data_IF_365284626162
#
_entry.id   IF_365284626162
#
_cell.length_a   1.000
_cell.length_b   1.000
_cell.length_c   1.000
_cell.angle_alpha   90.00
_cell.angle_beta   90.00
_cell.angle_gamma   90.00
#
_symmetry.space_group_name_H-M   'P 1'
#
loop_
_entity.id
_entity.type
_entity.pdbx_description
1 polymer ?
#
# COMPACT_ATOMS: atom_id res chain seq x y z
N UNK A 1 15.12 -26.93 -10.34
CA UNK A 1 13.32 -27.07 -10.19
C UNK A 1 13.25 -25.11 -10.16
N UNK A 2 12.21 -24.79 -11.08
CA UNK A 2 12.24 -23.44 -10.61
C UNK A 2 10.85 -23.14 -9.43
N UNK A 3 11.04 -22.20 -9.06
CA UNK A 3 10.00 -21.66 -7.72
C UNK A 3 9.00 -21.32 -8.59
N UNK A 4 7.88 -21.49 -8.63
CA UNK A 4 6.71 -20.80 -9.47
C UNK A 4 6.65 -19.36 -9.19
N UNK A 5 6.71 -18.62 -9.86
CA UNK A 5 7.05 -16.94 -9.53
C UNK A 5 5.29 -16.38 -8.86
N UNK A 6 5.83 -16.38 -7.98
CA UNK A 6 4.93 -15.66 -6.77
C UNK A 6 4.20 -14.06 -7.11
N UNK A 7 3.18 -14.78 -7.21
CA UNK A 7 2.37 -13.36 -7.89
C UNK A 7 1.74 -12.39 -6.67
N UNK A 8 2.81 -11.63 -6.95
CA UNK A 8 2.67 -10.45 -5.77
C UNK A 8 1.91 -9.39 -6.29
N UNK A 9 0.60 -9.68 -6.30
CA UNK A 9 -0.33 -8.82 -5.78
C UNK A 9 0.13 -7.54 -5.43
N UNK A 10 0.06 -6.53 -6.56
CA UNK A 10 0.87 -4.98 -6.04
C UNK A 10 -0.73 -3.96 -5.62
N UNK A 11 -0.70 -3.27 -5.29
CA UNK A 11 -1.48 -2.19 -4.89
C UNK A 11 -0.95 -0.56 -4.70
N UNK A 12 -1.61 -0.37 -5.25
CA UNK A 12 -1.43 1.02 -4.90
C UNK A 12 -2.86 2.01 -4.22
N UNK A 13 -2.54 2.60 -3.13
CA UNK A 13 -3.20 3.52 -2.14
C UNK A 13 -3.12 5.18 -2.37
N UNK A 14 -4.03 5.70 -3.09
CA UNK A 14 -3.58 7.56 -3.45
C UNK A 14 -4.64 8.27 -2.17
N UNK A 15 -3.69 9.02 -1.26
CA UNK A 15 -4.58 9.66 -0.42
C UNK A 15 -3.43 9.04 0.73
N UNK A 16 -3.24 9.87 1.55
CA UNK A 16 -2.36 9.74 3.07
C UNK A 16 -2.79 10.10 3.89
N UNK A 17 -4.27 10.25 3.66
CA UNK A 17 -5.31 10.87 5.25
C UNK A 17 -5.23 9.70 5.88
N UNK A 18 -5.98 9.09 7.22
CA UNK A 18 -6.08 8.57 8.09
C UNK A 18 -6.69 7.07 7.76
N UNK A 19 -7.64 7.46 6.39
CA UNK A 19 -7.93 6.11 5.65
C UNK A 19 -7.15 5.50 4.86
N UNK A 20 -6.55 6.17 4.50
CA UNK A 20 -5.41 5.99 3.07
C UNK A 20 -4.13 5.27 3.83
N UNK A 21 -3.81 5.65 4.84
CA UNK A 21 -2.63 5.25 6.16
C UNK A 21 -3.52 3.68 6.02
N UNK A 22 -4.38 3.78 7.18
CA UNK A 22 -5.06 2.38 7.36
C UNK A 22 -5.25 1.41 6.03
N UNK A 23 -5.73 1.89 5.19
CA UNK A 23 -5.78 0.47 3.89
C UNK A 23 -4.65 0.41 3.55
N UNK A 24 -3.61 1.01 3.49
CA UNK A 24 -2.13 0.71 3.50
C UNK A 24 -1.73 -0.59 4.35
N UNK A 25 -1.65 -0.07 5.52
CA UNK A 25 -1.07 -0.57 6.73
C UNK A 25 -1.99 -2.27 6.66
N UNK A 26 -3.17 -2.36 6.19
CA UNK A 26 -4.03 -4.06 6.57
C UNK A 26 -3.36 -4.33 4.99
N UNK A 27 -3.68 -3.61 3.95
CA UNK A 27 -2.57 -4.21 3.03
C UNK A 27 -1.40 -4.70 2.79
N UNK A 28 -0.09 -4.23 3.43
CA UNK A 28 0.60 -5.08 3.78
C UNK A 28 0.87 -5.63 4.87
N UNK A 29 0.34 -5.54 5.84
CA UNK A 29 0.28 -6.91 6.86
C UNK A 29 -0.39 -7.88 6.11
N UNK A 30 -1.66 -7.98 5.11
CA UNK A 30 -1.96 -8.98 4.68
C UNK A 30 -1.02 -9.58 3.21
N UNK A 31 0.38 -9.29 3.51
CA UNK A 31 1.09 -9.44 2.45
C UNK A 31 1.20 -9.07 0.73
N UNK A 32 0.61 -8.14 0.70
CA UNK A 32 0.57 -7.27 -0.55
C UNK A 32 1.72 -6.19 -0.97
N UNK A 33 2.34 -6.24 -1.91
CA UNK A 33 2.96 -4.84 -1.98
C UNK A 33 2.42 -3.38 -2.31
N UNK A 34 2.73 -2.75 -1.51
CA UNK A 34 2.00 -1.70 -1.21
C UNK A 34 2.62 -0.14 -1.59
N UNK A 35 2.00 0.24 -2.38
CA UNK A 35 2.58 1.83 -3.25
C UNK A 35 1.54 3.17 -1.85
N UNK A 36 1.90 3.98 -1.53
CA UNK A 36 1.14 4.77 -0.82
C UNK A 36 1.82 6.12 -1.25
N UNK A 37 0.92 6.80 -1.98
CA UNK A 37 0.88 8.11 -2.89
C UNK A 37 0.11 9.16 -2.53
N UNK A 38 0.71 10.30 -1.89
CA UNK A 38 0.00 11.76 -1.00
C UNK A 38 0.58 12.93 -2.18
N UNK A 39 -0.04 13.83 -2.71
CA UNK A 39 0.21 15.38 -2.68
C UNK A 39 0.63 15.72 -2.06
N UNK A 40 0.39 16.23 -1.09
CA UNK A 40 1.61 16.80 -0.12
C UNK A 40 2.03 16.24 0.68
N UNK A 41 3.64 17.17 1.23
CA UNK A 41 4.63 16.52 1.60
C UNK A 41 4.66 15.79 3.02
N UNK A 42 3.28 15.87 3.16
CA UNK A 42 3.33 15.01 4.89
C UNK A 42 2.35 14.13 4.53
N UNK A 43 1.82 13.32 5.39
CA UNK A 43 1.00 12.33 5.77
C UNK A 43 -0.03 13.17 6.80
N UNK A 44 -1.27 12.42 6.75
CA UNK A 44 -2.07 12.64 8.03
C UNK A 44 -3.57 13.31 7.66
N UNK A 45 -3.57 13.63 6.12
CA UNK A 45 -5.01 14.23 5.76
C UNK A 45 -5.26 15.77 5.76
N UNK A 46 -6.31 15.88 6.53
CA UNK A 46 -6.98 17.54 6.83
C UNK A 46 -6.06 17.85 7.94
#
# INVERSE_FOLDING_TARGET
>A
MEKPSEVVSQVLVVGGGVAGIQSALDLANAGYKVYLVEKKPSIGGV
#
